data_IF_793303305341
#
_entry.id   IF_793303305341
#
_cell.length_a   1.000
_cell.length_b   1.000
_cell.length_c   1.000
_cell.angle_alpha   90.00
_cell.angle_beta   90.00
_cell.angle_gamma   90.00
#
_symmetry.space_group_name_H-M   'P 1'
#
loop_
_entity.id
_entity.type
_entity.pdbx_description
1 polymer ?
#
# COMPACT_ATOMS: atom_id res chain seq x y z
N UNK A 1 40.12 -18.88 -31.88
CA UNK A 1 40.20 -18.75 -31.14
C UNK A 1 39.46 -19.58 -29.71
N UNK A 2 39.79 -20.19 -28.39
CA UNK A 2 40.00 -21.11 -27.68
C UNK A 2 38.48 -20.81 -27.46
N UNK A 3 37.91 -22.76 -27.94
CA UNK A 3 36.65 -22.76 -27.12
C UNK A 3 36.59 -22.84 -25.71
N UNK A 4 37.49 -22.58 -24.88
CA UNK A 4 37.64 -22.32 -23.33
C UNK A 4 36.92 -20.80 -23.23
N UNK A 5 37.95 -19.84 -23.94
CA UNK A 5 37.59 -18.33 -23.78
C UNK A 5 36.33 -18.22 -24.38
N UNK A 6 35.72 -18.83 -25.13
CA UNK A 6 34.05 -18.44 -25.48
C UNK A 6 33.09 -19.34 -24.76
N UNK A 7 33.01 -20.33 -24.06
CA UNK A 7 32.63 -20.78 -23.08
C UNK A 7 32.93 -19.93 -21.42
N UNK A 8 33.64 -18.97 -21.14
CA UNK A 8 34.15 -18.38 -20.20
C UNK A 8 32.95 -17.22 -20.54
N UNK A 9 33.53 -16.29 -21.46
CA UNK A 9 32.75 -15.55 -21.81
C UNK A 9 31.25 -15.76 -21.84
N UNK A 10 30.51 -16.41 -22.52
CA UNK A 10 28.95 -16.78 -22.04
C UNK A 10 28.54 -16.70 -20.90
N UNK A 11 29.46 -17.73 -19.90
CA UNK A 11 29.23 -18.25 -18.54
C UNK A 11 29.30 -16.58 -17.64
N UNK A 12 30.42 -15.96 -17.80
CA UNK A 12 30.12 -14.74 -17.03
C UNK A 12 29.15 -13.58 -17.52
N UNK A 13 28.42 -13.63 -18.99
CA UNK A 13 27.47 -12.45 -19.83
C UNK A 13 26.04 -13.13 -19.18
N UNK A 14 26.06 -14.82 -18.88
CA UNK A 14 25.15 -15.38 -18.75
C UNK A 14 24.54 -14.90 -17.05
N UNK A 15 25.89 -14.99 -15.43
CA UNK A 15 26.10 -14.56 -14.61
C UNK A 15 25.66 -12.91 -14.49
N UNK A 16 26.16 -11.91 -15.43
CA UNK A 16 25.86 -10.80 -15.06
C UNK A 16 24.39 -10.30 -15.45
N UNK A 17 23.89 -11.05 -16.62
CA UNK A 17 22.35 -11.03 -16.87
C UNK A 17 21.14 -11.54 -15.83
N UNK A 18 21.66 -12.58 -15.22
CA UNK A 18 21.27 -13.00 -13.58
C UNK A 18 21.28 -11.82 -12.48
N UNK A 19 22.64 -11.46 -12.45
CA UNK A 19 22.23 -10.73 -11.13
C UNK A 19 21.55 -9.30 -11.27
N UNK A 20 21.49 -8.85 -12.71
CA UNK A 20 20.65 -7.65 -12.90
C UNK A 20 19.40 -7.89 -13.07
N UNK A 21 18.96 -9.31 -13.41
CA UNK A 21 17.19 -9.61 -13.00
C UNK A 21 17.11 -9.89 -11.74
N UNK A 22 17.42 -10.41 -10.91
CA UNK A 22 17.62 -10.76 -9.74
C UNK A 22 17.34 -9.17 -8.62
N UNK A 23 18.34 -8.22 -9.25
CA UNK A 23 18.10 -6.68 -8.22
C UNK A 23 16.74 -6.49 -8.74
N UNK A 24 16.39 -6.25 -10.30
CA UNK A 24 15.25 -5.74 -10.07
C UNK A 24 14.21 -6.58 -9.49
N UNK A 25 13.77 -7.84 -9.81
CA UNK A 25 13.12 -8.53 -8.69
C UNK A 25 12.91 -7.84 -7.28
N UNK A 26 14.10 -8.13 -6.85
CA UNK A 26 14.10 -7.67 -5.28
C UNK A 26 13.42 -5.97 -4.93
N UNK A 27 13.86 -5.13 -6.40
CA UNK A 27 12.80 -3.89 -6.23
C UNK A 27 11.86 -3.54 -6.36
N UNK A 28 11.06 -4.67 -7.45
CA UNK A 28 9.63 -4.52 -7.72
C UNK A 28 8.63 -5.08 -6.66
N UNK A 29 8.73 -5.91 -5.53
CA UNK A 29 8.68 -6.77 -4.75
C UNK A 29 8.05 -5.67 -3.25
N UNK A 30 8.96 -4.98 -2.95
CA UNK A 30 8.86 -3.61 -1.70
C UNK A 30 8.14 -2.59 -2.88
N UNK A 31 8.16 -2.32 -3.70
CA UNK A 31 7.21 -1.30 -4.33
C UNK A 31 6.14 -1.50 -4.79
N UNK A 32 5.61 -3.03 -5.20
CA UNK A 32 3.98 -3.39 -5.42
C UNK A 32 3.66 -3.39 -4.10
N UNK A 33 4.11 -3.27 -2.97
CA UNK A 33 4.02 -3.30 -1.52
C UNK A 33 2.91 -2.38 -1.10
N UNK A 34 4.55 -0.86 -1.32
CA UNK A 34 3.98 0.30 -1.32
C UNK A 34 2.54 0.94 -2.42
N UNK A 35 2.65 0.93 -3.22
CA UNK A 35 1.44 0.85 -4.59
C UNK A 35 0.38 0.20 -3.53
N UNK A 36 0.23 -0.87 -2.73
CA UNK A 36 -1.11 -1.61 -2.18
C UNK A 36 -1.69 -0.95 -1.25
N UNK A 37 -0.71 -0.39 0.03
CA UNK A 37 -0.86 0.56 0.94
C UNK A 37 -1.49 1.69 0.42
N UNK A 38 -0.81 2.42 -0.49
CA UNK A 38 -1.38 3.95 -0.62
C UNK A 38 -2.74 3.54 -0.90
N UNK A 39 -2.81 2.62 -2.04
CA UNK A 39 -4.29 2.24 -2.98
C UNK A 39 -5.49 1.91 -1.48
N UNK A 40 -5.25 1.36 -0.36
CA UNK A 40 -6.32 0.99 0.86
C UNK A 40 -5.86 2.32 1.70
N UNK A 41 -4.80 3.51 1.61
CA UNK A 41 -5.20 4.90 2.47
C UNK A 41 -6.52 5.47 1.57
N UNK A 42 -6.10 5.54 0.53
CA UNK A 42 -7.12 6.16 -0.29
C UNK A 42 -8.58 5.91 -0.33
N UNK A 43 -8.77 4.19 -0.52
CA UNK A 43 -9.90 3.95 -0.28
C UNK A 43 -10.32 4.00 1.41
N UNK A 44 -9.32 4.01 2.19
CA UNK A 44 -10.18 4.04 3.97
C UNK A 44 -10.23 5.63 3.73
N UNK A 45 -9.59 7.13 3.44
CA UNK A 45 -9.80 8.02 3.66
C UNK A 45 -11.57 8.50 2.59
N UNK A 46 -11.76 7.76 1.32
CA UNK A 46 -12.66 8.23 0.21
C UNK A 46 -14.30 7.95 1.43
N UNK A 47 -14.08 6.04 2.08
CA UNK A 47 -14.91 5.74 2.94
C UNK A 47 -15.52 6.33 3.98
N UNK A 48 -14.01 7.74 5.06
CA UNK A 48 -14.58 8.33 5.76
C UNK A 48 -14.97 9.43 5.38
N UNK A 49 -14.80 9.72 4.12
CA UNK A 49 -15.29 11.16 3.76
C UNK A 49 -17.04 11.03 3.51
N UNK A 50 -16.99 9.61 2.74
CA UNK A 50 -18.35 9.75 2.46
C UNK A 50 -19.03 9.40 3.74
N UNK A 51 -18.90 8.83 4.97
CA UNK A 51 -19.38 8.57 5.96
C UNK A 51 -19.47 9.80 6.47
N UNK A 52 -18.92 10.76 6.59
CA UNK A 52 -19.01 12.53 7.52
C UNK A 52 -20.13 13.18 6.35
N UNK A 53 -20.05 12.73 5.21
CA UNK A 53 -20.75 13.67 4.08
C UNK A 53 -22.43 12.53 4.96
N UNK A 54 -22.39 11.52 4.73
CA UNK A 54 -23.88 11.09 5.33
C UNK A 54 -24.26 11.42 6.53
N UNK A 55 -23.13 11.83 7.64
CA UNK A 55 -23.95 11.74 8.94
C UNK A 55 -24.16 13.42 8.95
N UNK A 56 -23.41 14.33 8.30
CA UNK A 56 -24.04 15.79 7.95
C UNK A 56 -25.07 15.99 7.30
N UNK A 57 -25.11 15.64 6.60
CA UNK A 57 -26.77 15.22 5.96
C UNK A 57 -27.98 14.54 7.18
N UNK A 58 -27.50 13.59 7.59
CA UNK A 58 -28.78 13.42 8.51
C UNK A 58 -28.43 14.34 9.66
N UNK A 59 -27.98 15.50 10.00
CA UNK A 59 -27.85 16.21 11.01
C UNK A 59 -27.03 15.31 12.24
N UNK A 60 -26.11 14.54 12.34
CA UNK A 60 -25.85 14.00 13.61
C UNK A 60 -24.32 15.17 13.37
N UNK A 61 -24.00 15.29 14.58
CA UNK A 61 -22.74 16.69 14.92
C UNK A 61 -21.71 15.45 14.89
N UNK A 62 -21.53 14.90 14.40
CA UNK A 62 -20.62 13.65 14.61
C UNK A 62 -19.51 13.72 13.30
N UNK A 63 -18.58 13.94 14.15
CA UNK A 63 -17.08 14.37 12.34
C UNK A 63 -15.96 13.47 12.74
N UNK A 64 -15.72 12.82 12.53
CA UNK A 64 -14.44 11.65 12.18
C UNK A 64 -13.74 12.76 11.26
N UNK A 65 -12.26 12.88 12.30
CA UNK A 65 -10.90 13.32 11.44
C UNK A 65 -10.44 12.34 10.23
N UNK A 66 -10.54 13.35 9.45
CA UNK A 66 -9.94 12.58 7.84
C UNK A 66 -8.26 12.66 8.17
N UNK A 67 -7.53 11.91 8.56
CA UNK A 67 -5.69 11.82 7.99
C UNK A 67 -5.59 10.77 7.58
N UNK A 68 -4.39 10.70 7.65
CA UNK A 68 -3.43 9.76 7.08
C UNK A 68 -3.40 8.09 7.93
N UNK A 69 -3.47 8.65 9.15
CA UNK A 69 -3.51 7.28 10.39
C UNK A 69 -5.18 7.06 10.58
N UNK A 70 -6.00 7.87 10.25
CA UNK A 70 -7.47 7.60 10.66
C UNK A 70 -7.69 6.57 8.92
N UNK A 71 -7.56 6.80 8.13
CA UNK A 71 -7.48 6.59 6.56
C UNK A 71 -6.98 5.43 6.53
N UNK A 72 -5.60 5.32 6.95
CA UNK A 72 -4.94 3.62 7.01
C UNK A 72 -5.72 2.77 7.62
N UNK A 73 -6.00 3.44 8.85
CA UNK A 73 -6.65 1.98 9.97
C UNK A 73 -8.10 1.43 9.50
N UNK A 74 -8.84 2.64 8.83
CA UNK A 74 -10.20 2.11 8.31
C UNK A 74 -9.93 1.56 6.53
N UNK A 75 -8.71 1.84 6.05
CA UNK A 75 -8.77 1.38 4.58
C UNK A 75 -7.83 -0.29 5.03
N UNK A 76 -7.26 -0.68 5.87
CA UNK A 76 -6.52 -1.78 6.37
C UNK A 76 -7.98 -2.55 6.98
N UNK A 77 -8.43 -2.09 8.16
CA UNK A 77 -9.40 -2.80 9.03
C UNK A 77 -10.95 -2.88 7.81
N UNK A 78 -11.18 -2.10 7.36
CA UNK A 78 -12.55 -2.18 6.42
C UNK A 78 -13.62 -1.33 7.56
N UNK A 79 -15.11 -1.73 6.95
CA UNK A 79 -15.55 -1.73 8.26
C UNK A 79 -15.21 -1.46 9.71
N UNK A 80 -14.61 -2.64 9.99
CA UNK A 80 -14.34 -2.92 11.47
C UNK A 80 -13.44 -1.36 11.93
N UNK A 81 -12.47 -1.23 10.93
CA UNK A 81 -11.71 0.31 11.34
C UNK A 81 -12.68 1.29 11.31
N UNK A 82 -13.39 1.65 10.80
CA UNK A 82 -14.71 2.55 10.90
C UNK A 82 -15.42 2.67 12.36
N UNK A 83 -15.78 2.07 12.70
CA UNK A 83 -16.24 1.47 13.89
C UNK A 83 -15.51 1.75 14.82
N UNK A 84 -14.19 0.99 15.27
CA UNK A 84 -13.34 1.44 15.84
C UNK A 84 -12.89 2.67 16.02
N UNK A 85 -12.97 3.98 15.54
CA UNK A 85 -12.79 4.89 14.90
C UNK A 85 -13.64 5.79 15.81
N UNK A 86 -15.20 5.46 15.48
CA UNK A 86 -16.18 6.29 15.88
C UNK A 86 -16.39 5.81 17.33
N UNK A 87 -16.32 4.54 17.78
CA UNK A 87 -16.30 4.17 19.43
C UNK A 87 -14.68 4.78 19.76
N UNK A 88 -13.89 5.07 19.35
CA UNK A 88 -13.11 5.95 20.23
C UNK A 88 -13.42 7.48 20.13
N UNK A 89 -13.98 7.93 19.49
CA UNK A 89 -14.62 9.20 19.30
C UNK A 89 -15.79 9.47 19.84
N UNK A 90 -16.41 8.60 20.23
CA UNK A 90 -17.62 8.27 21.02
C UNK A 90 -17.34 8.23 22.50
N UNK A 91 -16.24 7.62 22.68
CA UNK A 91 -15.56 7.37 24.40
C UNK A 91 -14.66 8.82 24.81
N UNK A 92 -14.06 9.20 23.88
CA UNK A 92 -13.25 10.64 23.72
C UNK A 92 -13.99 12.06 24.12
#
# INVERSE_FOLDING_TARGET
MDTFLQIKVILIYGIILLSIYTIFLLIIGPLKFLGKIGIRMVFGGICLFTLNYILNILHINFNIGINLITSFITGYLGIFGVLAISLVKYFL
#
